data_IF_541291519800
#
_entry.id   IF_541291519800
#
_cell.length_a   1.000
_cell.length_b   1.000
_cell.length_c   1.000
_cell.angle_alpha   90.00
_cell.angle_beta   90.00
_cell.angle_gamma   90.00
#
_symmetry.space_group_name_H-M   'P 1'
#
loop_
_entity.id
_entity.type
_entity.pdbx_description
1 polymer ?
#
# COMPACT_ATOMS: atom_id res chain seq x y z
N UNK A 1 29.59 3.65 4.24
CA UNK A 1 28.51 4.97 3.68
C UNK A 1 27.33 4.33 2.81
N UNK A 2 28.01 3.14 2.05
CA UNK A 2 26.81 2.26 1.03
C UNK A 2 26.00 1.45 2.10
N UNK A 3 25.79 0.94 3.68
CA UNK A 3 24.82 0.31 4.21
C UNK A 3 23.60 1.60 4.09
N UNK A 4 24.15 2.92 4.76
CA UNK A 4 23.34 3.89 4.62
C UNK A 4 22.59 3.94 3.86
N UNK A 5 23.53 4.19 2.82
CA UNK A 5 22.60 4.52 1.67
C UNK A 5 21.75 2.99 0.98
N UNK A 6 21.78 2.29 0.86
CA UNK A 6 20.65 1.16 1.10
C UNK A 6 19.41 1.25 1.72
N UNK A 7 19.99 1.44 3.23
CA UNK A 7 19.11 1.19 4.30
C UNK A 7 17.81 2.74 4.31
N UNK A 8 18.61 4.09 4.12
CA UNK A 8 18.17 4.97 3.26
C UNK A 8 16.92 4.88 2.18
N UNK A 9 17.63 4.09 0.96
CA UNK A 9 16.71 3.59 0.08
C UNK A 9 15.28 3.06 0.43
N UNK A 10 15.51 1.80 1.52
CA UNK A 10 14.86 0.87 1.32
C UNK A 10 13.25 1.39 2.71
N UNK A 11 13.78 3.17 3.15
CA UNK A 11 12.70 3.39 3.60
C UNK A 11 12.42 4.40 2.78
N UNK A 12 13.05 5.36 2.29
CA UNK A 12 12.56 5.77 1.40
C UNK A 12 10.93 6.47 0.20
N UNK A 13 11.40 4.76 -0.54
CA UNK A 13 10.64 4.09 -1.35
C UNK A 13 9.01 3.60 -0.97
N UNK A 14 9.03 3.09 -0.09
CA UNK A 14 8.25 3.10 0.78
C UNK A 14 7.19 4.43 1.28
N UNK A 15 8.06 5.67 1.38
CA UNK A 15 7.27 6.45 1.54
C UNK A 15 7.03 7.52 0.06
N UNK A 16 7.64 6.80 -0.69
CA UNK A 16 7.24 7.57 -2.00
C UNK A 16 5.93 7.20 -2.59
N UNK A 17 5.78 5.92 -2.53
CA UNK A 17 4.73 5.73 -3.16
C UNK A 17 3.41 5.82 -1.99
N UNK A 18 3.54 5.91 -0.68
CA UNK A 18 2.82 6.04 0.05
C UNK A 18 2.20 7.43 -0.44
N UNK A 19 2.61 8.63 -0.78
CA UNK A 19 2.73 9.78 -0.91
C UNK A 19 1.93 9.89 -2.78
N UNK A 20 2.38 9.47 -3.23
CA UNK A 20 1.85 8.60 -4.40
C UNK A 20 0.47 8.30 -4.83
N UNK A 21 -0.19 7.61 -3.94
CA UNK A 21 -1.35 7.47 -3.13
C UNK A 21 -2.08 8.30 -2.29
N UNK A 22 -1.72 9.14 -1.35
CA UNK A 22 -2.36 10.39 -1.27
C UNK A 22 -2.66 11.04 -2.24
N UNK A 23 -1.50 11.80 -3.15
CA UNK A 23 -1.97 12.94 -3.80
C UNK A 23 -3.18 11.66 -5.01
N UNK A 24 -3.21 10.88 -5.31
CA UNK A 24 -4.55 10.60 -5.99
C UNK A 24 -5.61 10.53 -5.27
N UNK A 25 -5.84 10.28 -4.21
CA UNK A 25 -7.04 10.72 -3.09
C UNK A 25 -7.14 12.40 -3.24
N UNK A 26 -6.08 13.29 -2.88
CA UNK A 26 -6.22 14.88 -3.10
C UNK A 26 -6.33 15.14 -4.33
N UNK A 27 -5.82 15.15 -5.49
CA UNK A 27 -6.58 15.26 -6.86
C UNK A 27 -7.62 14.35 -7.41
N UNK A 28 -8.15 14.01 -6.28
CA UNK A 28 -9.53 13.62 -6.91
C UNK A 28 -10.92 14.57 -5.69
N UNK A 29 -10.06 15.19 -5.03
CA UNK A 29 -11.16 16.37 -4.19
C UNK A 29 -11.41 15.45 -2.63
N UNK A 30 -10.83 14.35 -2.64
CA UNK A 30 -11.13 13.68 -1.13
C UNK A 30 -9.41 13.63 0.02
N UNK A 31 -10.09 14.25 0.58
CA UNK A 31 -8.50 14.04 1.67
C UNK A 31 -8.55 13.13 2.29
N UNK A 32 -7.56 12.47 2.41
CA UNK A 32 -7.05 10.77 2.86
C UNK A 32 -6.22 11.22 3.99
N UNK A 33 -6.75 11.00 5.35
CA UNK A 33 -6.00 11.09 6.68
C UNK A 33 -6.08 9.75 7.36
N UNK A 34 -6.46 8.61 6.60
CA UNK A 34 -6.29 7.20 7.21
C UNK A 34 -4.72 6.67 6.48
N UNK A 35 -3.99 7.18 6.03
CA UNK A 35 -3.14 6.13 5.98
C UNK A 35 -2.85 4.83 6.46
N UNK A 36 -2.31 5.67 8.18
CA UNK A 36 -1.59 5.09 8.34
C UNK A 36 -2.61 3.82 9.22
N UNK A 37 -3.57 3.95 9.33
CA UNK A 37 -4.87 2.63 9.29
C UNK A 37 -4.75 1.82 8.53
N UNK A 38 -4.63 2.32 7.21
CA UNK A 38 -4.75 1.01 6.25
C UNK A 38 -3.44 0.48 5.56
N UNK A 39 -2.67 1.63 5.78
CA UNK A 39 -1.39 0.88 6.07
C UNK A 39 -1.20 -0.84 6.63
N UNK A 40 -1.43 -0.56 8.05
CA UNK A 40 -1.63 -0.95 9.11
C UNK A 40 -2.76 -2.29 8.79
N UNK A 41 -3.07 -2.00 8.96
CA UNK A 41 -4.75 -3.30 8.06
C UNK A 41 -3.97 -4.11 6.83
N UNK A 42 -3.78 -3.18 5.61
CA UNK A 42 -2.82 -4.51 4.85
C UNK A 42 -1.47 -4.92 5.39
N UNK A 43 -0.64 -4.05 6.16
CA UNK A 43 -0.02 -5.04 6.79
C UNK A 43 -0.36 -6.80 7.56
N UNK A 44 -1.18 -5.73 7.92
CA UNK A 44 -1.89 -7.19 9.02
C UNK A 44 -2.25 -8.45 7.95
N UNK A 45 -2.76 -8.33 6.59
CA UNK A 45 -3.58 -9.41 5.70
C UNK A 45 -2.40 -9.87 5.04
N UNK A 46 -1.10 -9.09 5.41
CA UNK A 46 -0.17 -9.47 3.93
C UNK A 46 0.42 -10.65 5.14
N UNK A 47 0.58 -10.05 6.09
CA UNK A 47 1.55 -11.45 7.49
C UNK A 47 1.01 -12.22 7.80
N UNK A 48 0.02 -12.03 7.88
CA UNK A 48 -1.20 -13.71 7.93
C UNK A 48 -1.28 -13.94 6.58
N UNK A 49 -1.56 -13.81 5.90
CA UNK A 49 -1.43 -14.39 4.04
C UNK A 49 -0.23 -15.29 4.36
N UNK A 50 1.00 -14.10 4.18
CA UNK A 50 2.08 -15.00 3.88
C UNK A 50 2.93 -16.03 5.42
N UNK A 51 2.17 -16.14 6.62
CA UNK A 51 1.90 -16.85 7.65
C UNK A 51 1.31 -18.43 7.35
N UNK A 52 0.44 -18.47 6.50
CA UNK A 52 -0.30 -18.83 6.40
C UNK A 52 -0.68 -19.86 5.30
N UNK A 53 0.60 -19.44 3.82
CA UNK A 53 0.72 -20.13 3.30
C UNK A 53 2.40 -20.38 3.08
N UNK A 54 3.10 -20.04 3.86
CA UNK A 54 4.87 -20.63 4.18
C UNK A 54 4.51 -21.79 4.65
N UNK A 55 3.60 -22.12 5.17
CA UNK A 55 3.56 -24.22 5.57
C UNK A 55 3.11 -24.58 4.06
N UNK A 56 3.02 -23.79 3.36
CA UNK A 56 2.54 -25.39 2.09
C UNK A 56 3.56 -25.03 0.95
N UNK A 57 4.60 -24.15 1.14
CA UNK A 57 5.64 -24.06 -0.05
C UNK A 57 6.96 -24.50 0.51
N UNK A 58 7.66 -25.77 0.61
CA UNK A 58 8.66 -26.31 0.78
C UNK A 58 9.83 -25.56 -0.30
N UNK A 59 10.49 -24.72 0.39
CA UNK A 59 11.66 -24.75 0.46
C UNK A 59 11.64 -22.67 0.36
N UNK A 60 12.94 -23.03 -0.10
CA UNK A 60 13.33 -21.01 -0.02
C UNK A 60 12.98 -20.43 -1.24
N UNK A 61 11.72 -20.02 -1.38
CA UNK A 61 10.82 -19.72 -2.61
C UNK A 61 10.70 -18.40 -2.25
N UNK A 62 10.14 -17.17 -2.72
CA UNK A 62 9.95 -15.83 -2.80
C UNK A 62 8.52 -15.80 -3.11
N UNK A 63 7.68 -17.00 -3.59
CA UNK A 63 6.56 -17.04 -3.73
C UNK A 63 5.65 -16.67 -2.91
N UNK A 64 5.76 -17.09 -1.29
CA UNK A 64 4.25 -16.49 -0.63
C UNK A 64 4.37 -15.48 -0.18
N UNK A 65 5.96 -14.48 -0.62
CA UNK A 65 6.15 -12.71 -0.05
C UNK A 65 4.77 -12.24 -1.23
N UNK A 66 5.10 -12.64 -2.64
CA UNK A 66 4.68 -12.21 -3.60
C UNK A 66 3.08 -11.97 -3.73
N UNK A 67 2.69 -13.93 -3.18
CA UNK A 67 1.18 -13.72 -3.25
C UNK A 67 0.68 -12.36 -1.81
N UNK A 68 1.46 -12.73 -0.44
CA UNK A 68 1.13 -11.72 0.32
C UNK A 68 1.10 -10.22 0.33
N UNK A 69 2.16 -9.83 -0.61
CA UNK A 69 2.01 -8.50 -1.46
C UNK A 69 0.91 -7.94 -1.67
N UNK A 70 0.12 -9.04 -2.82
CA UNK A 70 -1.18 -8.63 -4.03
C UNK A 70 -1.93 -9.32 -2.69
N UNK A 71 -1.78 -10.16 -1.82
CA UNK A 71 -3.21 -9.91 -0.43
C UNK A 71 -3.52 -8.69 -0.15
N UNK A 72 -2.17 -8.05 0.44
CA UNK A 72 -2.08 -7.35 1.29
C UNK A 72 -2.74 -6.01 0.76
N UNK A 73 -2.65 -5.22 -0.77
CA UNK A 73 -2.74 -4.22 -1.49
C UNK A 73 -4.70 -4.77 -1.76
N UNK A 74 -5.16 -5.88 -1.95
CA UNK A 74 -6.39 -5.75 -2.53
C UNK A 74 -7.36 -5.82 -0.48
N UNK A 75 -6.49 -6.23 0.76
CA UNK A 75 -6.99 -5.57 1.99
C UNK A 75 -6.92 -4.55 2.24
N UNK A 76 -6.03 -3.61 1.90
CA UNK A 76 -6.22 -2.37 2.37
C UNK A 76 -6.87 -1.65 0.85
N UNK A 77 -6.71 -1.97 0.17
CA UNK A 77 -8.44 -1.18 -0.70
C UNK A 77 -9.47 -1.52 -0.45
N UNK A 78 -10.09 -3.07 0.19
CA UNK A 78 -10.87 -3.43 0.57
C UNK A 78 -11.48 -2.42 2.03
N UNK A 79 -10.19 -2.40 2.96
CA UNK A 79 -10.91 -1.78 3.96
C UNK A 79 -10.55 0.13 3.74
N UNK A 80 -10.42 0.36 2.69
CA UNK A 80 -10.15 1.88 2.31
C UNK A 80 -11.84 1.88 1.56
N UNK A 81 -12.15 1.17 1.62
CA UNK A 81 -14.10 1.03 1.56
C UNK A 81 -14.87 1.87 2.39
N UNK A 82 -14.40 1.47 3.11
CA UNK A 82 -15.10 2.44 4.42
C UNK A 82 -15.19 3.41 4.60
N UNK A 83 -14.03 3.80 4.33
CA UNK A 83 -13.75 5.44 4.37
C UNK A 83 -14.34 6.15 3.39
N UNK A 84 -14.06 5.41 2.09
CA UNK A 84 -15.35 5.86 0.90
C UNK A 84 -16.19 5.72 1.26
N UNK A 85 -17.08 4.84 1.93
CA UNK A 85 -18.71 4.93 2.23
C UNK A 85 -18.82 6.24 3.25
N UNK A 86 -18.10 6.18 4.18
CA UNK A 86 -18.15 7.30 5.18
C UNK A 86 -18.32 8.32 4.34
N UNK A 87 -17.48 9.01 3.45
CA UNK A 87 -17.24 10.16 2.70
C UNK A 87 -18.09 10.26 1.82
N UNK A 88 -18.16 9.36 0.66
CA UNK A 88 -19.03 9.37 -0.52
C UNK A 88 -20.72 9.32 -0.27
N UNK A 89 -20.91 7.74 1.01
CA UNK A 89 -21.91 7.40 0.65
C UNK A 89 -22.79 8.48 1.75
N UNK A 90 -22.45 8.67 3.26
CA UNK A 90 -23.06 9.25 4.03
C UNK A 90 -22.29 10.87 4.01
N UNK A 91 -21.74 11.28 3.69
CA UNK A 91 -21.33 12.62 3.11
C UNK A 91 -20.84 13.09 4.77
N UNK A 92 -20.16 12.43 5.81
CA UNK A 92 -19.26 12.57 7.04
C UNK A 92 -18.55 13.76 6.64
N UNK A 93 -17.34 14.56 7.49
CA UNK A 93 -16.47 14.79 7.59
C UNK A 93 -15.40 14.38 7.10
N UNK A 94 -14.78 14.32 6.04
CA UNK A 94 -13.21 13.64 5.81
C UNK A 94 -11.97 13.56 6.48
N UNK A 95 -11.94 14.38 7.59
CA UNK A 95 -11.04 14.24 8.09
C UNK A 95 -11.41 13.65 9.48
N UNK A 96 -12.36 13.65 9.94
CA UNK A 96 -13.35 12.87 11.16
C UNK A 96 -12.95 11.53 10.76
N UNK A 97 -13.46 11.07 9.51
CA UNK A 97 -13.46 10.09 9.01
C UNK A 97 -12.49 9.24 8.88
N UNK A 98 -11.60 9.61 8.51
CA UNK A 98 -9.79 9.32 8.00
C UNK A 98 -9.63 9.15 9.67
N UNK A 99 -9.53 10.01 10.63
CA UNK A 99 -9.08 9.75 12.65
C UNK A 99 -9.97 8.57 12.95
N UNK A 100 -11.02 8.67 12.41
CA UNK A 100 -11.75 7.04 13.46
C UNK A 100 -11.38 6.02 12.00
N UNK A 101 -11.15 6.02 10.86
CA UNK A 101 -10.66 4.38 10.63
C UNK A 101 -9.34 4.48 10.53
N UNK A 102 -8.38 4.92 11.20
CA UNK A 102 -7.10 5.11 12.17
C UNK A 102 -7.16 3.97 13.27
N UNK A 103 -8.01 4.77 13.93
CA UNK A 103 -8.31 3.99 15.37
C UNK A 103 -8.83 2.80 15.00
N UNK A 104 -10.08 2.81 14.65
CA UNK A 104 -10.53 1.46 13.98
C UNK A 104 -9.43 0.47 13.57
N UNK A 105 -8.64 0.72 12.83
CA UNK A 105 -7.45 -0.02 11.50
C UNK A 105 -6.27 -0.38 13.00
N UNK A 106 -6.26 0.31 13.90
CA UNK A 106 -5.38 0.13 14.96
C UNK A 106 -5.54 -1.10 16.07
N UNK A 107 -7.11 -0.73 16.49
CA UNK A 107 -7.66 -1.54 17.31
C UNK A 107 -7.99 -3.13 16.29
N UNK A 108 -8.57 -3.25 15.74
CA UNK A 108 -8.80 -4.06 14.67
C UNK A 108 -7.57 -4.99 14.28
N UNK A 109 -6.67 -4.57 13.25
CA UNK A 109 -5.49 -5.45 13.48
C UNK A 109 -4.84 -5.86 14.54
N UNK A 110 -4.38 -5.01 15.90
CA UNK A 110 -3.95 -5.97 17.22
C UNK A 110 -4.71 -6.84 17.75
N UNK A 111 -6.15 -6.60 17.72
CA UNK A 111 -7.12 -7.77 18.44
C UNK A 111 -7.39 -9.11 17.74
N UNK A 112 -7.27 -8.79 16.19
CA UNK A 112 -7.32 -9.98 15.40
C UNK A 112 -5.99 -10.48 14.91
N UNK A 113 -4.54 -9.84 15.32
CA UNK A 113 -3.32 -10.65 15.20
C UNK A 113 -3.45 -11.94 16.54
N UNK A 114 -3.98 -11.15 17.65
CA UNK A 114 -4.03 -11.73 19.06
C UNK A 114 -4.68 -13.52 18.66
N UNK A 115 -5.91 -12.64 18.14
CA UNK A 115 -6.70 -13.85 18.16
C UNK A 115 -6.51 -15.09 17.25
N UNK A 116 -5.76 -14.29 15.93
CA UNK A 116 -5.21 -15.45 14.98
C UNK A 116 -3.63 -16.46 15.14
N UNK A 117 -2.95 -15.74 16.11
CA UNK A 117 -1.84 -16.46 16.77
C UNK A 117 -2.05 -17.18 17.47
N UNK A 118 -3.32 -17.46 18.53
CA UNK A 118 -3.46 -18.08 19.67
C UNK A 118 -4.76 -18.74 18.79
N UNK A 119 -5.53 -18.80 17.82
CA UNK A 119 -6.26 -19.98 17.31
C UNK A 119 -5.79 -21.03 16.24
N UNK A 120 -4.87 -20.11 15.39
CA UNK A 120 -4.89 -20.47 13.84
C UNK A 120 -3.26 -21.34 14.24
N UNK A 121 -2.37 -20.40 14.77
CA UNK A 121 -0.97 -20.92 15.31
C UNK A 121 -0.46 -21.32 16.36
N UNK A 122 -1.30 -21.56 17.31
CA UNK A 122 -1.45 -21.92 18.83
C UNK A 122 -0.08 -20.84 19.67
N UNK A 123 0.60 -19.98 19.24
CA UNK A 123 1.35 -19.08 19.97
C UNK A 123 0.96 -17.71 20.64
N UNK A 124 1.36 -17.67 21.44
CA UNK A 124 0.89 -16.30 22.47
C UNK A 124 1.74 -15.09 22.01
N UNK A 125 2.49 -14.98 20.74
CA UNK A 125 3.32 -13.92 20.47
C UNK A 125 2.19 -12.97 19.89
N UNK A 126 2.71 -11.92 20.00
CA UNK A 126 1.63 -10.42 19.56
C UNK A 126 2.20 -9.66 18.40
N UNK A 127 3.17 -10.97 17.72
CA UNK A 127 3.62 -10.49 16.08
C UNK A 127 3.78 -11.41 15.46
N UNK A 128 3.54 -11.70 13.86
CA UNK A 128 3.70 -12.48 12.71
C UNK A 128 5.38 -12.79 12.74
N UNK A 129 5.75 -13.54 13.14
CA UNK A 129 7.37 -14.15 12.63
C UNK A 129 7.43 -14.15 11.06
N UNK A 130 7.52 -13.46 10.40
CA UNK A 130 8.30 -14.16 8.81
C UNK A 130 9.59 -14.82 8.48
N UNK A 131 10.03 -15.53 8.44
CA UNK A 131 11.34 -16.06 8.43
C UNK A 131 11.90 -15.88 6.75
N UNK A 132 11.17 -15.25 5.96
CA UNK A 132 11.96 -14.88 4.29
C UNK A 132 12.32 -13.54 4.22
N UNK A 133 13.37 -13.87 4.07
CA UNK A 133 14.85 -12.97 3.72
C UNK A 133 15.27 -13.23 2.36
N UNK A 134 14.19 -12.70 1.57
CA UNK A 134 15.06 -12.83 -0.32
C UNK A 134 15.48 -11.75 -0.67
N UNK A 135 17.30 -11.25 -0.80
CA UNK A 135 17.90 -10.11 -0.86
C UNK A 135 18.18 -11.15 -2.11
N UNK A 136 17.86 -10.27 -3.38
CA UNK A 136 18.38 -10.45 -5.28
C UNK A 136 20.15 -9.32 -4.97
N UNK A 137 21.26 -9.95 -5.23
CA UNK A 137 22.22 -8.96 -6.20
C UNK A 137 22.55 -9.15 -7.76
N UNK A 138 22.00 -7.90 -8.37
CA UNK A 138 22.11 -7.88 -9.76
C UNK A 138 23.36 -7.96 -10.08
N UNK A 139 23.95 -9.10 -11.15
CA UNK A 139 25.61 -9.04 -11.62
C UNK A 139 25.67 -8.29 -12.84
N UNK A 140 26.34 -6.87 -12.52
CA UNK A 140 26.48 -5.92 -13.74
C UNK A 140 26.36 -4.85 -13.14
N UNK A 141 25.42 -4.14 -12.26
CA UNK A 141 25.09 -2.98 -12.55
C UNK A 141 26.14 -2.26 -11.16
N UNK A 142 25.68 -3.81 -10.27
CA UNK A 142 26.87 -3.24 -8.72
C UNK A 142 28.30 -3.15 -8.95
N UNK A 143 28.95 -2.99 -10.30
CA UNK A 143 30.23 -2.81 -10.21
C UNK A 143 30.50 -1.50 -10.12
N UNK A 144 29.40 0.08 -10.68
CA UNK A 144 29.76 1.28 -10.71
C UNK A 144 29.45 2.01 -9.52
N UNK A 145 30.53 2.73 -8.52
CA UNK A 145 31.00 3.20 -7.80
C UNK A 145 29.91 4.27 -7.45
N UNK A 146 29.38 4.66 -6.08
CA UNK A 146 27.82 4.92 -5.83
C UNK A 146 26.58 4.14 -6.16
N UNK A 147 26.39 4.17 -7.66
CA UNK A 147 25.19 3.80 -8.09
C UNK A 147 25.34 1.85 -7.78
N UNK A 148 26.24 1.17 -7.94
CA UNK A 148 26.67 -0.18 -7.55
C UNK A 148 26.23 -0.73 -6.23
N UNK A 149 26.06 0.66 -4.63
CA UNK A 149 25.50 0.65 -3.57
C UNK A 149 23.77 0.52 -3.70
N UNK A 150 23.01 0.98 -4.51
CA UNK A 150 22.32 0.77 -4.78
C UNK A 150 21.29 -0.20 -5.08
N UNK A 151 22.59 -1.12 -5.83
CA UNK A 151 21.70 -2.19 -6.46
C UNK A 151 22.55 -3.60 -6.43
N UNK A 152 22.85 -3.24 -5.18
CA UNK A 152 23.54 -4.40 -3.99
C UNK A 152 22.95 -4.78 -3.04
N UNK A 153 22.30 -6.16 -2.53
CA UNK A 153 21.39 -6.17 -1.46
C UNK A 153 19.83 -5.80 -1.84
N UNK A 154 19.71 -5.24 -2.98
CA UNK A 154 18.10 -4.47 -3.70
C UNK A 154 17.11 -5.99 -2.71
N UNK A 155 15.98 -5.41 -2.29
CA UNK A 155 14.63 -6.45 -2.30
C UNK A 155 14.10 -5.78 -3.43
N UNK A 156 14.36 -7.65 -3.95
CA UNK A 156 13.14 -7.35 -5.42
C UNK A 156 11.78 -6.47 -5.50
N UNK A 157 11.16 -6.37 -4.61
CA UNK A 157 9.63 -5.66 -3.97
C UNK A 157 10.51 -3.92 -4.79
N UNK A 158 12.03 -3.45 -4.00
CA UNK A 158 11.87 -2.28 -4.37
C UNK A 158 11.80 -1.55 -5.68
N UNK A 159 12.33 -2.95 -6.95
CA UNK A 159 12.19 -2.47 -8.40
C UNK A 159 10.74 -2.24 -8.70
N UNK A 160 9.70 -3.39 -7.78
CA UNK A 160 8.38 -3.35 -7.85
C UNK A 160 8.02 -2.04 -7.97
N UNK A 161 8.17 -1.01 -6.61
CA UNK A 161 7.68 -0.23 -6.32
C UNK A 161 8.15 0.77 -7.42
N UNK A 162 9.61 0.43 -7.63
CA UNK A 162 9.52 1.76 -8.87
C UNK A 162 8.51 1.58 -10.25
N UNK A 163 8.60 0.78 -10.42
CA UNK A 163 7.62 0.23 -11.63
C UNK A 163 6.03 0.47 -11.55
N UNK A 164 5.54 0.47 -10.33
CA UNK A 164 4.35 0.94 -9.59
C UNK A 164 4.19 2.11 -9.58
N UNK A 165 5.24 3.44 -8.98
CA UNK A 165 5.54 5.03 -9.32
C UNK A 165 5.18 5.20 -10.49
N UNK A 166 6.14 4.31 -11.55
CA UNK A 166 5.72 4.70 -13.31
C UNK A 166 4.54 4.66 -13.82
N UNK A 167 3.80 3.47 -13.23
CA UNK A 167 2.51 3.53 -13.69
C UNK A 167 1.54 4.20 -13.13
N UNK A 168 1.41 4.42 -11.88
CA UNK A 168 0.75 5.34 -11.04
C UNK A 168 1.03 7.36 -11.62
N UNK A 169 1.57 7.73 -12.12
CA UNK A 169 2.07 8.50 -12.74
C UNK A 169 1.79 8.87 -13.89
N UNK A 170 2.02 7.73 -15.04
CA UNK A 170 1.84 7.53 -16.19
C UNK A 170 -0.30 7.31 -16.81
N UNK A 171 -0.52 6.42 -15.77
CA UNK A 171 -1.83 6.29 -15.32
C UNK A 171 -2.87 7.92 -14.79
N UNK A 172 -2.36 8.56 -14.29
CA UNK A 172 -2.68 10.09 -13.22
C UNK A 172 -2.49 10.79 -14.54
N UNK A 173 -1.16 11.16 -15.32
CA UNK A 173 -1.22 12.54 -16.71
C UNK A 173 -1.10 11.92 -17.68
N UNK A 174 -1.25 10.41 -18.46
CA UNK A 174 -0.99 9.85 -19.46
C UNK A 174 -2.75 9.61 -19.83
N UNK A 175 -3.79 9.03 -19.10
CA UNK A 175 -4.83 8.54 -19.21
C UNK A 175 -6.02 9.57 -18.99
N UNK A 176 -7.53 8.81 -19.51
CA UNK A 176 -8.51 9.88 -19.86
C UNK A 176 -9.01 9.60 -17.82
N UNK A 177 -9.10 8.23 -17.66
CA UNK A 177 -9.23 8.39 -15.75
C UNK A 177 -8.70 9.51 -15.14
N UNK A 178 -7.42 9.60 -15.20
CA UNK A 178 -6.79 10.52 -14.57
C UNK A 178 -6.78 12.26 -14.84
N UNK A 179 -7.13 12.12 -16.48
CA UNK A 179 -7.83 13.43 -16.72
C UNK A 179 -9.07 13.71 -15.89
N UNK A 180 -10.27 13.19 -15.53
CA UNK A 180 -11.48 13.09 -15.06
C UNK A 180 -10.72 12.98 -13.58
N UNK A 181 -10.12 12.48 -12.75
CA UNK A 181 -9.64 12.46 -11.66
C UNK A 181 -9.39 13.79 -10.92
N UNK A 182 -8.37 14.81 -11.86
CA UNK A 182 -7.97 15.68 -11.85
C UNK A 182 -9.41 16.76 -11.63
N UNK A 183 -9.81 16.59 -12.74
CA UNK A 183 -10.85 17.55 -13.11
C UNK A 183 -12.04 17.44 -11.91
N UNK A 184 -12.18 16.22 -10.84
CA UNK A 184 -13.19 16.09 -10.14
C UNK A 184 -12.53 17.18 -9.23
N UNK A 185 -10.97 17.08 -8.60
CA UNK A 185 -10.68 17.78 -7.62
C UNK A 185 -11.16 19.17 -7.92
N UNK A 186 -11.16 19.43 -9.24
CA UNK A 186 -10.89 21.37 -9.34
C UNK A 186 -12.47 21.51 -9.25
N UNK A 187 -13.54 20.48 -10.14
CA UNK A 187 -14.52 20.99 -10.49
C UNK A 187 -15.46 20.06 -10.65
N UNK A 188 -16.04 19.27 -9.53
CA UNK A 188 -17.11 18.30 -9.69
C UNK A 188 -18.22 18.49 -10.13
N UNK A 189 -18.85 19.91 -10.53
CA UNK A 189 -19.93 20.02 -10.93
C UNK A 189 -19.70 19.97 -12.54
N UNK A 190 -18.83 20.75 -13.10
CA UNK A 190 -18.04 20.37 -14.71
C UNK A 190 -18.03 19.00 -14.75
N UNK A 191 -17.50 17.76 -13.73
CA UNK A 191 -17.58 16.57 -14.67
C UNK A 191 -19.09 15.83 -14.64
N UNK A 192 -19.84 16.25 -13.62
CA UNK A 192 -21.64 15.44 -13.71
C UNK A 192 -22.01 16.34 -14.80
N UNK A 193 -22.12 17.61 -15.56
CA UNK A 193 -22.32 18.13 -16.39
C UNK A 193 -21.65 17.53 -17.91
N UNK A 194 -20.75 16.78 -17.82
CA UNK A 194 -20.19 15.92 -18.78
C UNK A 194 -20.25 14.61 -18.91
N UNK A 195 -21.55 14.40 -18.27
CA UNK A 195 -21.86 13.18 -18.29
C UNK A 195 -21.42 12.27 -17.20
N UNK A 196 -20.34 12.26 -16.76
CA UNK A 196 -19.48 11.67 -15.37
C UNK A 196 -19.89 11.12 -14.39
N UNK A 197 -20.30 10.18 -13.72
CA UNK A 197 -20.40 10.00 -12.22
C UNK A 197 -19.47 10.42 -11.47
N UNK A 198 -19.19 11.67 -10.47
CA UNK A 198 -18.13 11.72 -9.44
C UNK A 198 -17.38 11.07 -8.55
N UNK A 199 -18.72 10.17 -7.86
CA UNK A 199 -18.44 9.50 -6.95
C UNK A 199 -17.51 8.31 -7.66
N UNK A 200 -17.80 7.84 -8.45
CA UNK A 200 -17.36 6.33 -8.88
C UNK A 200 -15.82 7.11 -9.37
N UNK A 201 -15.39 8.20 -9.47
CA UNK A 201 -14.46 8.43 -9.99
C UNK A 201 -12.95 8.82 -8.14
N UNK A 202 -14.41 9.42 -7.42
CA UNK A 202 -13.76 9.46 -6.12
C UNK A 202 -13.39 7.81 -5.26
N UNK A 203 -14.68 7.29 -5.31
CA UNK A 203 -14.08 5.92 -5.17
C UNK A 203 -12.75 4.94 -5.60
N UNK A 204 -12.99 4.92 -6.85
CA UNK A 204 -11.92 4.56 -7.63
C UNK A 204 -10.48 4.87 -7.16
N UNK A 205 -10.17 6.20 -6.91
CA UNK A 205 -9.57 7.16 -6.46
C UNK A 205 -8.95 6.41 -5.11
N UNK A 206 -9.97 6.45 -4.37
CA UNK A 206 -9.36 6.02 -2.83
C UNK A 206 -8.95 4.87 -2.87
N UNK A 207 -9.54 3.57 -3.49
CA UNK A 207 -9.16 2.44 -3.49
C UNK A 207 -8.29 1.91 -4.37
N UNK A 208 -7.36 2.90 -5.67
CA UNK A 208 -6.03 2.66 -6.02
C UNK A 208 -5.30 3.38 -4.68
N UNK A 209 -5.55 4.57 -3.82
CA UNK A 209 -4.42 4.92 -2.96
C UNK A 209 -4.40 3.72 -1.56
N UNK A 210 -6.03 3.12 -1.40
CA UNK A 210 -5.74 2.06 -0.51
C UNK A 210 -4.81 0.78 -1.14
N UNK A 211 -4.65 0.56 -2.45
CA UNK A 211 -3.77 -0.23 -3.19
C UNK A 211 -2.52 0.27 -2.39
N UNK A 212 -2.27 1.26 -3.49
CA UNK A 212 -0.88 1.91 -2.99
C UNK A 212 -0.09 2.29 -1.75
N UNK A 213 -0.62 2.55 -0.62
CA UNK A 213 -0.21 2.39 0.57
C UNK A 213 0.19 1.17 1.38
N UNK A 214 -0.07 -0.01 0.85
CA UNK A 214 0.51 -1.43 1.15
C UNK A 214 1.45 -1.79 0.17
N UNK A 215 1.67 -1.61 -0.94
CA UNK A 215 3.29 -1.70 -1.95
C UNK A 215 4.37 -1.48 -0.61
N UNK A 216 4.66 -1.26 0.78
CA UNK A 216 5.28 -0.75 1.23
C UNK A 216 5.15 -1.99 2.57
N UNK A 217 6.18 -2.98 2.52
CA UNK A 217 6.74 -3.92 3.95
C UNK A 217 7.21 -3.46 4.55
N UNK A 218 6.90 -2.89 5.83
CA UNK A 218 7.63 -2.44 6.97
C UNK A 218 8.62 -3.37 6.97
N UNK A 219 10.06 -3.14 6.91
CA UNK A 219 11.11 -4.07 7.45
C UNK A 219 11.03 -4.16 9.20
N UNK A 220 10.58 -4.66 9.49
CA UNK A 220 10.65 -4.78 11.17
C UNK A 220 10.15 -6.00 11.94
#
# INVERSE_FOLDING_TARGET
MDIVIIDGLSFALPLFIMAIGGIYCEKSGVTMLAVEGLQGFGAFIGAFVAVAIAGNFAGDSPAPFYIAMIMAAVGGSLFALIHALLCLKFKANQVISGVVVNILAMALTAYLTKLFNRVVFGATSDKFVLTVSSRITIPGISKIPVLGAVFTNLYPFELVIVVVAFVAWFVMYKTRFGMHLRACGDNPHAVDAAGRQVGQIRLAAIMICGCLLYTSPSPR
#
